data_IF_714406687017
#
_entry.id   IF_714406687017
#
_cell.length_a   1.000
_cell.length_b   1.000
_cell.length_c   1.000
_cell.angle_alpha   90.00
_cell.angle_beta   90.00
_cell.angle_gamma   90.00
#
_symmetry.space_group_name_H-M   'P 1'
#
loop_
_entity.id
_entity.type
_entity.pdbx_description
1 polymer ?
#
# COMPACT_ATOMS: atom_id res chain seq x y z
N UNK A 1 -7.18 5.28 -5.06
CA UNK A 1 -7.17 4.76 -3.73
C UNK A 1 -6.97 3.61 -3.53
N UNK A 2 -6.34 3.45 -2.37
CA UNK A 2 -6.64 1.61 -1.98
C UNK A 2 -7.79 2.00 -0.97
N UNK A 3 -8.70 1.94 -0.21
CA UNK A 3 -9.77 2.08 0.83
C UNK A 3 -8.82 1.50 1.90
N UNK A 4 -8.86 2.56 3.15
CA UNK A 4 -8.09 1.89 4.19
C UNK A 4 -6.81 2.14 4.51
N UNK A 5 -5.79 2.68 3.13
CA UNK A 5 -4.07 2.68 3.30
C UNK A 5 -4.17 4.76 3.95
N UNK A 6 -3.78 4.94 5.18
CA UNK A 6 -3.50 6.28 5.67
C UNK A 6 -2.47 7.07 4.71
N UNK A 7 -3.31 8.18 4.30
CA UNK A 7 -2.09 9.44 3.47
C UNK A 7 -0.70 9.57 4.01
N UNK A 8 -0.04 9.86 3.41
CA UNK A 8 1.32 10.05 4.09
C UNK A 8 1.15 11.83 4.36
N UNK A 9 1.81 11.66 5.67
CA UNK A 9 2.07 13.09 6.30
C UNK A 9 2.86 13.92 5.20
N UNK A 10 2.41 15.82 5.56
CA UNK A 10 4.02 16.20 5.48
C UNK A 10 5.07 15.81 6.43
N UNK A 11 6.34 16.04 5.49
CA UNK A 11 7.02 16.27 6.33
C UNK A 11 8.14 14.45 6.76
N UNK A 12 6.96 13.80 6.37
CA UNK A 12 6.67 12.20 6.30
C UNK A 12 8.30 11.40 5.36
N UNK A 13 8.65 10.81 5.59
CA UNK A 13 9.81 10.24 4.72
C UNK A 13 8.86 9.28 3.73
N UNK A 14 8.76 9.55 2.58
CA UNK A 14 8.13 8.29 1.61
C UNK A 14 8.36 6.93 1.36
N UNK A 15 9.70 6.88 1.57
CA UNK A 15 9.97 4.94 1.63
C UNK A 15 9.71 4.99 3.07
N UNK A 16 9.64 5.47 4.17
CA UNK A 16 9.10 4.52 4.94
C UNK A 16 7.85 4.40 5.32
N UNK A 17 6.98 5.46 4.58
CA UNK A 17 5.64 5.14 4.50
C UNK A 17 5.44 3.81 4.02
N UNK A 18 6.02 4.04 2.75
CA UNK A 18 5.44 2.86 1.17
C UNK A 18 5.95 1.17 2.51
N UNK A 19 7.55 1.59 3.11
CA UNK A 19 7.50 0.23 3.55
C UNK A 19 6.50 -0.34 4.67
N UNK A 20 5.93 0.52 5.55
CA UNK A 20 4.78 0.16 6.72
C UNK A 20 3.88 0.00 5.71
N UNK A 21 3.44 0.48 4.55
CA UNK A 21 1.83 0.33 4.39
C UNK A 21 2.20 -1.18 3.71
N UNK A 22 2.91 -1.67 2.82
CA UNK A 22 2.87 -2.73 2.18
C UNK A 22 3.68 -4.00 3.02
N UNK A 23 3.71 -3.91 4.15
CA UNK A 23 3.70 -4.88 5.29
C UNK A 23 2.92 -5.86 5.16
N UNK A 24 3.14 -7.51 5.23
CA UNK A 24 2.37 -7.83 6.03
C UNK A 24 1.39 -7.84 6.66
N UNK A 25 1.47 -7.40 7.39
CA UNK A 25 0.95 -6.89 9.02
C UNK A 25 -0.61 -6.13 8.46
N UNK A 26 0.16 -5.15 7.59
CA UNK A 26 -0.77 -4.04 7.15
C UNK A 26 -1.75 -4.87 6.21
N UNK A 27 -1.29 -5.49 4.72
CA UNK A 27 -2.38 -6.70 4.11
C UNK A 27 -3.14 -7.00 5.05
N UNK A 28 -3.35 -7.81 6.20
CA UNK A 28 -3.59 -8.56 6.94
C UNK A 28 -4.39 -7.84 7.76
N UNK A 29 -4.44 -5.97 7.78
CA UNK A 29 -5.28 -5.36 8.13
C UNK A 29 -6.80 -5.06 7.24
N UNK A 30 -5.88 -4.79 6.39
CA UNK A 30 -6.46 -3.95 4.86
C UNK A 30 -7.60 -5.51 4.55
N UNK A 31 -7.16 -7.00 4.29
CA UNK A 31 -7.77 -7.48 3.76
C UNK A 31 -7.44 -7.64 2.30
N UNK A 32 -6.17 -7.11 2.12
CA UNK A 32 -5.56 -7.45 0.70
C UNK A 32 -4.29 -7.52 0.15
N UNK A 33 -4.08 -7.76 -1.15
CA UNK A 33 -2.72 -8.40 -1.11
C UNK A 33 -2.42 -7.39 -2.08
N UNK A 34 -1.32 -6.50 -1.72
CA UNK A 34 -1.04 -5.47 -2.65
C UNK A 34 0.13 -6.04 -4.03
N UNK A 35 0.40 -6.56 -4.33
CA UNK A 35 0.82 -8.13 -5.27
C UNK A 35 0.05 -8.46 -6.37
N UNK A 36 -1.36 -8.97 -5.36
CA UNK A 36 -2.43 -9.00 -6.40
C UNK A 36 -2.97 -7.43 -7.18
N UNK A 37 -3.12 -6.50 -6.52
CA UNK A 37 -3.78 -5.43 -7.00
C UNK A 37 -3.09 -4.75 -7.71
N UNK A 38 -1.76 -5.15 -7.65
CA UNK A 38 -0.73 -4.53 -8.73
C UNK A 38 -0.99 -5.38 -10.31
N UNK A 39 -0.76 -6.76 -9.81
CA UNK A 39 -1.22 -7.53 -11.21
C UNK A 39 -2.57 -7.27 -12.02
N UNK A 40 -3.01 -6.59 -11.75
CA UNK A 40 -4.28 -6.91 -11.88
C UNK A 40 -5.22 -5.30 -12.07
N UNK A 41 -3.89 -4.00 -11.91
CA UNK A 41 -4.09 -3.20 -12.77
C UNK A 41 -3.70 -2.79 -13.98
N UNK A 42 -3.43 -1.59 -14.51
CA UNK A 42 -3.71 -0.79 -15.75
C UNK A 42 -1.90 -0.70 -15.83
N UNK A 43 -1.59 -0.91 -14.36
CA UNK A 43 0.49 -0.48 -14.55
C UNK A 43 1.16 -1.72 -14.76
N UNK A 44 0.53 -3.05 -14.67
CA UNK A 44 1.09 -4.11 -14.65
C UNK A 44 1.44 -4.35 -16.22
N UNK A 45 0.34 -3.72 -17.15
CA UNK A 45 0.50 -4.13 -18.85
C UNK A 45 1.37 -2.67 -19.32
#
# INVERSE_FOLDING_TARGET
>A
AIEGVPKIKVGYNPAAWMLEISSSSTEAQLGVDFADIYANSTLYG
#
